data_IF_122264432962
#
_entry.id   IF_122264432962
#
_cell.length_a   1.000
_cell.length_b   1.000
_cell.length_c   1.000
_cell.angle_alpha   90.00
_cell.angle_beta   90.00
_cell.angle_gamma   90.00
#
_symmetry.space_group_name_H-M   'P 1'
#
loop_
_entity.id
_entity.type
_entity.pdbx_description
1 polymer ?
#
# COMPACT_ATOMS: atom_id res chain seq x y z
N UNK A 1 -29.10 1.31 -27.89
CA UNK A 1 -29.58 0.35 -26.85
C UNK A 1 -27.97 0.41 -25.60
N UNK A 2 -28.56 0.71 -24.45
CA UNK A 2 -27.18 -0.15 -23.37
C UNK A 2 -27.04 -1.72 -23.61
N UNK A 3 -26.61 -2.37 -23.69
CA UNK A 3 -26.10 -3.48 -23.37
C UNK A 3 -26.56 -3.85 -21.58
N UNK A 4 -27.76 -3.63 -21.32
CA UNK A 4 -27.91 -4.01 -20.13
C UNK A 4 -27.25 -5.72 -19.03
N UNK A 5 -27.48 -6.65 -20.64
CA UNK A 5 -26.65 -7.37 -20.18
C UNK A 5 -25.47 -7.42 -19.32
N UNK A 6 -24.74 -6.43 -19.94
CA UNK A 6 -23.60 -6.91 -18.84
C UNK A 6 -23.36 -6.45 -17.63
N UNK A 7 -24.35 -5.77 -17.10
CA UNK A 7 -24.68 -5.86 -15.68
C UNK A 7 -25.90 -6.69 -15.05
N UNK A 8 -25.94 -8.13 -15.50
CA UNK A 8 -26.46 -9.23 -15.34
C UNK A 8 -25.48 -9.49 -14.12
N UNK A 9 -25.69 -10.57 -13.34
CA UNK A 9 -24.78 -11.59 -12.38
C UNK A 9 -25.18 -12.90 -13.08
N UNK A 10 -26.44 -13.03 -13.56
CA UNK A 10 -26.53 -14.27 -14.17
C UNK A 10 -26.64 -15.58 -13.58
N UNK A 11 -25.84 -15.36 -11.81
CA UNK A 11 -25.91 -16.44 -11.12
C UNK A 11 -26.95 -16.95 -10.28
N UNK A 12 -27.25 -17.99 -10.10
CA UNK A 12 -28.80 -18.20 -9.17
C UNK A 12 -29.27 -19.48 -8.56
N UNK A 13 -28.99 -19.23 -7.48
CA UNK A 13 -29.21 -20.41 -6.39
C UNK A 13 -30.75 -20.74 -5.70
N UNK A 14 -30.74 -21.93 -4.75
CA UNK A 14 -32.06 -22.08 -4.46
C UNK A 14 -33.22 -23.10 -5.69
N UNK A 15 -34.20 -23.20 -5.11
CA UNK A 15 -35.43 -23.24 -5.41
C UNK A 15 -35.80 -22.36 -6.95
N UNK A 16 -36.50 -23.28 -8.15
CA UNK A 16 -37.05 -22.22 -9.08
C UNK A 16 -37.46 -20.57 -8.74
N UNK A 17 -38.32 -20.54 -7.38
CA UNK A 17 -38.93 -19.46 -7.20
C UNK A 17 -38.20 -18.40 -7.07
N UNK A 18 -37.19 -19.21 -6.26
CA UNK A 18 -35.48 -18.47 -5.25
C UNK A 18 -34.83 -17.69 -6.19
N UNK A 19 -34.34 -18.68 -7.30
CA UNK A 19 -33.76 -18.43 -8.95
C UNK A 19 -34.44 -17.24 -9.37
N UNK A 20 -36.06 -17.33 -9.21
CA UNK A 20 -37.00 -16.66 -10.52
C UNK A 20 -36.97 -14.76 -9.74
N UNK A 21 -36.89 -14.86 -8.08
CA UNK A 21 -36.76 -13.69 -7.67
C UNK A 21 -35.56 -12.63 -7.85
N UNK A 22 -34.60 -13.49 -7.69
CA UNK A 22 -33.03 -13.37 -7.95
C UNK A 22 -33.16 -12.42 -8.98
N UNK A 23 -33.37 -13.38 -10.09
CA UNK A 23 -33.39 -12.90 -11.38
C UNK A 23 -34.12 -11.41 -11.97
N UNK A 24 -34.91 -11.38 -11.06
CA UNK A 24 -35.82 -10.53 -11.37
C UNK A 24 -35.44 -9.02 -10.66
N UNK A 25 -34.29 -9.42 -9.43
CA UNK A 25 -33.79 -8.39 -8.96
C UNK A 25 -32.45 -7.86 -9.78
N UNK A 26 -31.92 -8.50 -10.28
CA UNK A 26 -30.48 -8.49 -11.10
C UNK A 26 -31.25 -7.59 -12.29
N UNK A 27 -32.42 -8.08 -12.64
CA UNK A 27 -33.26 -7.10 -14.17
C UNK A 27 -33.09 -5.98 -13.91
N UNK A 28 -33.96 -5.88 -12.26
CA UNK A 28 -34.29 -4.12 -12.36
C UNK A 28 -32.57 -3.50 -11.73
N UNK A 29 -31.82 -3.90 -11.37
CA UNK A 29 -30.32 -3.29 -10.66
C UNK A 29 -29.47 -3.38 -12.39
N UNK A 30 -29.71 -4.04 -13.25
CA UNK A 30 -29.55 -3.87 -14.65
C UNK A 30 -29.61 -2.82 -15.46
N UNK A 31 -31.54 -2.57 -15.66
CA UNK A 31 -32.03 -1.69 -16.13
C UNK A 31 -31.69 -0.09 -15.30
N UNK A 32 -31.46 -0.57 -14.12
CA UNK A 32 -30.93 1.03 -13.49
C UNK A 32 -29.82 1.43 -13.70
N UNK A 33 -28.66 0.56 -13.38
CA UNK A 33 -27.19 0.92 -13.39
C UNK A 33 -26.98 1.72 -14.21
N UNK A 34 -27.05 1.51 -15.79
CA UNK A 34 -26.64 2.79 -16.50
C UNK A 34 -26.99 3.96 -16.51
N UNK A 35 -28.33 4.45 -15.70
CA UNK A 35 -28.97 5.80 -14.90
C UNK A 35 -27.89 5.96 -13.43
N UNK A 36 -27.71 5.34 -12.46
CA UNK A 36 -27.15 5.16 -11.46
C UNK A 36 -25.23 5.65 -11.99
N UNK A 37 -24.95 5.29 -12.68
CA UNK A 37 -23.67 5.23 -13.10
C UNK A 37 -23.37 6.56 -13.43
N UNK A 38 -24.33 6.94 -14.47
CA UNK A 38 -24.43 8.17 -15.50
C UNK A 38 -24.41 9.50 -14.05
N UNK A 39 -25.62 9.33 -13.06
CA UNK A 39 -25.75 10.08 -12.19
C UNK A 39 -23.88 10.15 -11.24
N UNK A 40 -23.79 9.34 -10.76
CA UNK A 40 -22.78 9.05 -10.26
C UNK A 40 -21.27 9.61 -10.81
N UNK A 41 -20.77 9.13 -12.09
CA UNK A 41 -20.01 10.21 -13.17
C UNK A 41 -20.34 11.49 -13.01
N UNK A 42 -21.52 12.17 -13.22
CA UNK A 42 -21.94 13.49 -12.93
C UNK A 42 -21.22 13.96 -11.76
N UNK A 43 -21.68 13.65 -10.71
CA UNK A 43 -21.42 13.85 -9.41
C UNK A 43 -19.98 14.11 -9.09
N UNK A 44 -19.05 12.86 -9.59
CA UNK A 44 -17.70 12.96 -9.78
C UNK A 44 -16.99 14.02 -10.51
N UNK A 45 -17.09 14.36 -11.79
CA UNK A 45 -17.29 15.87 -12.22
C UNK A 45 -16.99 16.82 -11.87
N UNK A 46 -18.40 17.10 -11.09
CA UNK A 46 -18.83 18.28 -10.60
C UNK A 46 -17.27 18.70 -9.14
N UNK A 47 -16.94 17.04 -8.50
CA UNK A 47 -16.30 17.06 -7.36
C UNK A 47 -14.89 17.67 -7.93
N UNK A 48 -14.32 16.75 -9.08
CA UNK A 48 -13.23 16.92 -9.34
C UNK A 48 -13.06 18.25 -10.30
N UNK A 49 -14.02 18.99 -10.65
CA UNK A 49 -13.65 20.55 -11.24
C UNK A 49 -13.96 21.32 -9.66
N UNK A 50 -14.36 21.11 -8.86
CA UNK A 50 -14.22 21.86 -7.76
C UNK A 50 -12.63 21.76 -7.07
N UNK A 51 -12.53 20.72 -6.65
CA UNK A 51 -10.97 20.24 -5.85
C UNK A 51 -9.73 20.82 -7.65
N UNK A 52 -10.38 20.96 -8.83
CA UNK A 52 -9.22 21.78 -9.16
C UNK A 52 -9.16 23.02 -9.30
N UNK A 53 -10.47 23.90 -9.15
CA UNK A 53 -10.53 25.48 -9.02
C UNK A 53 -9.47 25.80 -7.78
N UNK A 54 -10.43 24.92 -6.49
CA UNK A 54 -9.81 24.81 -5.55
C UNK A 54 -7.97 24.73 -4.99
N UNK A 55 -7.43 24.18 -5.80
CA UNK A 55 -6.56 23.19 -5.35
C UNK A 55 -5.11 23.97 -6.44
N UNK A 56 -5.70 23.79 -7.55
CA UNK A 56 -4.94 24.58 -8.90
C UNK A 56 -5.22 25.92 -9.28
N UNK A 57 -6.09 26.23 -8.79
CA UNK A 57 -6.76 28.05 -9.29
C UNK A 57 -7.16 28.26 -10.83
N UNK A 58 -7.71 27.43 -11.02
CA UNK A 58 -7.92 27.35 -12.32
C UNK A 58 -9.61 27.62 -12.50
N UNK A 59 -10.52 28.35 -13.43
CA UNK A 59 -11.86 28.43 -13.67
C UNK A 59 -12.80 27.38 -14.62
N UNK A 60 -13.56 27.26 -13.96
CA UNK A 60 -14.82 26.75 -14.63
C UNK A 60 -14.52 26.24 -16.52
N UNK A 61 -14.72 27.16 -16.89
CA UNK A 61 -13.78 27.23 -18.10
C UNK A 61 -12.73 26.78 -18.63
N UNK A 62 -11.74 27.22 -17.54
CA UNK A 62 -10.25 26.29 -18.27
C UNK A 62 -10.62 24.85 -17.75
N UNK A 63 -11.00 24.64 -16.87
CA UNK A 63 -11.32 22.88 -16.66
C UNK A 63 -12.30 22.41 -17.51
N UNK A 64 -13.46 22.82 -17.96
CA UNK A 64 -13.90 22.53 -19.24
C UNK A 64 -13.28 22.07 -20.13
N UNK A 65 -12.28 23.51 -20.87
CA UNK A 65 -11.36 23.21 -21.74
C UNK A 65 -10.14 22.20 -21.77
N UNK A 66 -10.01 22.13 -20.84
CA UNK A 66 -9.02 20.88 -19.76
C UNK A 66 -8.99 19.50 -20.21
N UNK A 67 -10.52 19.56 -19.98
CA UNK A 67 -11.80 17.94 -19.50
C UNK A 67 -11.63 17.96 -21.29
N UNK A 68 -11.87 18.42 -21.60
CA UNK A 68 -12.51 18.29 -23.75
C UNK A 68 -11.18 18.11 -24.19
N UNK A 69 -10.28 18.83 -23.45
CA UNK A 69 -9.06 18.60 -24.43
C UNK A 69 -8.13 17.38 -24.67
N UNK A 70 -7.97 17.07 -25.57
CA UNK A 70 -7.27 15.69 -25.54
C UNK A 70 -5.71 16.15 -25.56
N UNK A 71 -5.45 16.47 -24.53
CA UNK A 71 -4.30 16.84 -24.00
C UNK A 71 -3.37 15.43 -23.41
N UNK A 72 -2.37 15.56 -24.27
CA UNK A 72 -1.30 13.75 -24.50
C UNK A 72 -0.38 13.94 -22.61
N UNK A 73 -0.99 15.08 -22.22
CA UNK A 73 -0.11 15.59 -20.89
C UNK A 73 -0.76 15.57 -19.13
N UNK A 74 -2.35 14.47 -20.03
CA UNK A 74 -2.63 14.42 -18.31
C UNK A 74 -2.42 15.85 -17.45
N UNK A 75 -2.41 17.22 -17.92
CA UNK A 75 -2.36 18.64 -17.18
C UNK A 75 -3.24 18.49 -15.64
N UNK A 76 -4.73 17.80 -15.76
CA UNK A 76 -5.44 17.98 -14.29
C UNK A 76 -5.55 16.41 -13.24
N UNK A 77 -4.35 15.60 -13.54
CA UNK A 77 -3.88 14.15 -13.36
C UNK A 77 -5.58 13.76 -13.29
N UNK A 78 -6.22 13.32 -14.54
CA UNK A 78 -7.64 13.04 -14.62
C UNK A 78 -7.27 11.82 -14.58
N UNK A 79 -6.42 11.22 -14.99
CA UNK A 79 -5.82 9.29 -15.80
C UNK A 79 -5.97 8.77 -14.18
N UNK A 80 -6.56 7.76 -13.76
CA UNK A 80 -5.87 6.84 -12.75
C UNK A 80 -4.33 5.97 -13.20
N UNK A 81 -3.76 6.09 -12.31
CA UNK A 81 -2.62 5.38 -11.76
C UNK A 81 -2.74 4.57 -10.43
N UNK A 82 -1.62 3.46 -10.63
CA UNK A 82 -1.29 2.71 -8.94
C UNK A 82 -1.67 3.25 -7.76
N UNK A 83 -1.82 2.61 -7.24
CA UNK A 83 -2.04 3.79 -5.95
C UNK A 83 -3.58 4.63 -6.08
N UNK A 84 -4.38 4.83 -6.63
CA UNK A 84 -5.53 5.78 -6.63
C UNK A 84 -6.10 5.30 -5.84
N UNK A 85 -6.75 5.99 -4.45
CA UNK A 85 -7.83 5.90 -3.70
C UNK A 85 -8.96 5.80 -4.10
N UNK A 86 -10.05 4.60 -3.98
CA UNK A 86 -11.48 4.70 -4.11
C UNK A 86 -12.14 3.97 -2.87
N UNK A 87 -13.26 4.45 -4.00
CA UNK A 87 -14.85 4.21 -2.69
C UNK A 87 -15.69 3.65 -3.43
N UNK A 88 -16.79 2.44 -2.24
CA UNK A 88 -18.21 2.27 -3.02
C UNK A 88 -19.55 2.96 -2.17
N UNK A 89 -20.03 3.45 -3.22
CA UNK A 89 -21.11 3.72 -2.78
C UNK A 89 -22.36 2.77 -1.64
N UNK A 90 -22.01 1.84 -1.70
CA UNK A 90 -22.63 0.43 -0.49
C UNK A 90 -21.95 0.39 0.83
N UNK A 91 -20.55 1.01 0.60
CA UNK A 91 -19.89 0.84 1.48
C UNK A 91 -20.66 1.22 2.82
N UNK A 92 -20.48 0.22 3.86
CA UNK A 92 -21.09 0.67 5.22
C UNK A 92 -20.37 0.20 6.68
N UNK A 93 -20.06 0.83 7.28
CA UNK A 93 -19.30 0.48 8.86
C UNK A 93 -20.71 -0.12 9.47
N UNK A 94 -22.13 0.05 9.33
CA UNK A 94 -23.78 -0.83 9.90
C UNK A 94 -23.35 -2.19 9.94
N UNK A 95 -24.21 -2.43 11.21
CA UNK A 95 -23.99 -4.29 11.40
C UNK A 95 -24.57 -4.73 9.89
N UNK A 96 -24.59 -5.84 9.68
CA UNK A 96 -24.89 -6.51 8.31
C UNK A 96 -25.94 -7.76 9.07
N UNK A 97 -27.19 -7.81 8.35
CA UNK A 97 -27.79 -8.73 9.10
C UNK A 97 -27.75 -9.91 7.79
N UNK A 98 -27.26 -10.98 8.13
CA UNK A 98 -27.13 -12.13 7.12
C UNK A 98 -28.51 -12.83 7.17
N UNK A 99 -29.26 -13.36 8.45
CA UNK A 99 -30.38 -13.39 8.26
C UNK A 99 -31.06 -13.27 9.78
N UNK A 100 -32.15 -14.05 9.99
CA UNK A 100 -32.88 -13.83 11.38
C UNK A 100 -32.02 -14.19 12.55
N UNK A 101 -31.18 -14.60 12.78
CA UNK A 101 -30.27 -14.90 14.11
C UNK A 101 -28.86 -14.54 13.76
N UNK A 102 -28.17 -14.32 13.06
CA UNK A 102 -26.94 -13.97 12.79
C UNK A 102 -26.76 -12.17 12.28
N UNK A 103 -25.92 -11.78 12.77
CA UNK A 103 -25.49 -10.18 12.16
C UNK A 103 -23.82 -10.20 12.89
N UNK A 104 -23.48 -9.43 11.30
CA UNK A 104 -21.78 -9.20 11.48
C UNK A 104 -21.93 -7.60 11.80
N UNK A 105 -21.47 -7.52 12.80
CA UNK A 105 -20.84 -6.18 13.60
C UNK A 105 -19.06 -6.13 13.29
N UNK A 106 -18.95 -4.80 12.91
CA UNK A 106 -17.35 -4.73 12.87
C UNK A 106 -16.48 -4.48 13.86
N UNK A 107 -15.35 -4.97 13.71
CA UNK A 107 -14.69 -4.84 15.30
C UNK A 107 -13.71 -3.64 15.08
N UNK A 108 -14.09 -2.42 14.75
CA UNK A 108 -13.38 -1.04 14.97
C UNK A 108 -13.02 -0.19 16.06
N UNK A 109 -11.90 -0.26 16.03
CA UNK A 109 -11.65 0.68 17.69
C UNK A 109 -11.55 2.00 17.65
N UNK A 110 -11.56 2.61 16.33
CA UNK A 110 -11.71 4.33 16.24
C UNK A 110 -12.55 4.53 14.90
N UNK A 111 -13.10 5.57 14.94
CA UNK A 111 -13.65 6.27 14.05
C UNK A 111 -13.14 6.47 12.56
N UNK A 112 -11.75 6.69 12.68
CA UNK A 112 -10.77 7.26 11.40
C UNK A 112 -10.27 5.72 11.15
N UNK A 113 -9.76 4.49 11.96
CA UNK A 113 -10.07 3.39 11.07
C UNK A 113 -11.40 3.45 10.62
N UNK A 114 -12.11 3.18 11.15
CA UNK A 114 -13.55 3.05 10.04
C UNK A 114 -14.11 3.82 9.30
N UNK A 115 -13.46 4.73 9.06
CA UNK A 115 -13.33 5.77 7.79
C UNK A 115 -12.60 4.92 6.37
N UNK A 116 -11.14 4.56 7.08
CA UNK A 116 -10.37 3.80 6.26
C UNK A 116 -10.85 2.66 5.59
N UNK A 117 -11.57 2.54 6.43
CA UNK A 117 -11.97 0.83 6.01
C UNK A 117 -13.51 1.08 4.52
N UNK A 118 -14.05 1.85 4.43
CA UNK A 118 -14.63 2.34 3.17
C UNK A 118 -14.15 2.39 1.95
N UNK A 119 -12.15 2.30 2.35
CA UNK A 119 -11.75 2.96 1.02
C UNK A 119 -10.80 1.81 0.56
N UNK A 120 -10.31 2.05 -0.32
CA UNK A 120 -9.20 0.91 -1.07
C UNK A 120 -8.50 1.06 -1.75
N UNK A 121 -7.43 0.55 -2.02
CA UNK A 121 -5.99 1.20 -3.55
C UNK A 121 -6.41 0.54 -4.85
N UNK A 122 -6.18 1.34 -6.04
CA UNK A 122 -6.38 0.62 -6.98
C UNK A 122 -4.55 0.41 -7.39
N UNK A 123 -4.56 -0.88 -7.74
CA UNK A 123 -3.35 -1.60 -8.11
C UNK A 123 -3.35 -2.25 -9.70
N UNK A 124 -2.41 -1.31 -10.31
CA UNK A 124 -2.04 -1.71 -11.84
C UNK A 124 -0.62 -2.07 -11.90
N UNK A 125 0.03 -2.24 -10.73
CA UNK A 125 1.54 -2.76 -11.59
C UNK A 125 1.73 -3.49 -12.22
N UNK A 126 1.23 -4.31 -13.06
CA UNK A 126 1.11 -4.90 -14.15
C UNK A 126 1.08 -4.48 -15.04
N UNK A 127 1.30 -3.39 -15.24
CA UNK A 127 0.38 -2.82 -16.33
C UNK A 127 2.33 -1.72 -17.18
N UNK A 128 2.02 -2.00 -18.30
CA UNK A 128 3.28 -1.55 -18.72
C UNK A 128 3.28 -0.42 -18.74
N UNK A 129 4.56 0.52 -17.96
CA UNK A 129 4.77 2.04 -17.64
C UNK A 129 5.05 2.36 -19.58
N UNK A 130 4.00 4.34 -19.03
CA UNK A 130 4.22 4.96 -20.27
C UNK A 130 4.15 6.59 -19.67
N UNK A 131 5.30 7.10 -19.74
CA UNK A 131 5.41 8.48 -19.14
C UNK A 131 5.11 8.82 -17.75
N UNK A 132 6.16 9.08 -17.15
CA UNK A 132 6.20 9.16 -15.43
C UNK A 132 5.80 8.61 -14.85
N UNK A 133 7.02 7.65 -14.47
CA UNK A 133 6.92 6.42 -13.65
C UNK A 133 5.57 5.92 -12.98
N UNK A 134 4.90 5.83 -13.55
CA UNK A 134 2.89 5.79 -12.85
C UNK A 134 2.77 4.17 -13.77
N UNK A 135 2.22 3.30 -13.46
CA UNK A 135 1.57 2.48 -13.65
C UNK A 135 -0.07 2.92 -14.37
N UNK A 136 -0.56 3.30 -15.83
CA UNK A 136 -2.02 3.64 -15.87
C UNK A 136 -2.75 2.75 -15.63
N UNK A 137 -4.04 2.88 -15.20
CA UNK A 137 -5.29 1.53 -15.17
C UNK A 137 -5.95 2.06 -16.68
N UNK A 138 -6.64 1.09 -17.08
CA UNK A 138 -7.41 0.86 -17.82
C UNK A 138 -8.74 0.33 -17.48
N UNK A 139 -9.48 0.13 -18.25
CA UNK A 139 -10.64 -0.38 -18.26
C UNK A 139 -10.85 -1.47 -17.92
N UNK A 140 -9.90 -2.38 -18.15
CA UNK A 140 -9.61 -3.90 -18.15
C UNK A 140 -9.06 -4.69 -16.21
N UNK A 141 -8.49 -3.27 -15.62
CA UNK A 141 -8.08 -3.57 -14.39
C UNK A 141 -9.44 -3.71 -13.27
N UNK A 142 -10.04 -5.02 -13.41
CA UNK A 142 -11.55 -5.40 -12.39
C UNK A 142 -10.99 -6.44 -11.57
N UNK A 143 -9.84 -7.04 -11.33
CA UNK A 143 -9.44 -8.03 -11.23
C UNK A 143 -9.70 -8.28 -9.32
N UNK A 144 -10.38 -8.85 -8.98
CA UNK A 144 -10.40 -8.80 -7.06
C UNK A 144 -9.10 -9.27 -7.08
N UNK A 145 -8.44 -8.92 -5.53
CA UNK A 145 -7.13 -8.98 -4.93
C UNK A 145 -6.24 -9.33 -5.77
N UNK A 146 -6.25 -8.25 -7.33
CA UNK A 146 -4.83 -7.75 -7.56
C UNK A 146 -4.95 -6.34 -8.44
N UNK A 147 -6.37 -5.92 -8.96
CA UNK A 147 -6.64 -4.33 -9.05
C UNK A 147 -6.98 -4.63 -7.61
N UNK A 148 -8.59 -4.90 -7.62
CA UNK A 148 -9.25 -4.26 -6.64
C UNK A 148 -9.81 -5.20 -5.49
N UNK A 149 -8.89 -4.47 -4.27
CA UNK A 149 -9.21 -5.04 -3.13
C UNK A 149 -10.59 -4.83 -2.47
N UNK A 150 -10.42 -6.02 -1.73
CA UNK A 150 -12.51 -5.77 -1.47
C UNK A 150 -12.17 -5.03 0.17
N UNK A 151 -12.93 -3.92 -0.16
CA UNK A 151 -13.22 -3.16 1.18
C UNK A 151 -13.42 -3.44 2.69
N UNK A 152 -12.91 -3.13 3.64
CA UNK A 152 -12.73 -3.98 4.77
C UNK A 152 -13.63 -3.23 5.42
N UNK A 153 -15.45 -3.06 4.67
CA UNK A 153 -16.21 -2.88 5.48
C UNK A 153 -17.64 -3.83 5.36
N UNK A 154 -18.90 -3.22 5.83
CA UNK A 154 -20.11 -4.22 5.45
C UNK A 154 -20.47 -3.71 4.10
N UNK A 155 -21.38 -4.03 3.35
CA UNK A 155 -22.45 -3.80 2.24
C UNK A 155 -23.77 -3.38 2.82
N UNK A 156 -24.54 -2.57 2.28
CA UNK A 156 -25.82 -2.03 2.62
C UNK A 156 -26.42 -2.84 1.74
N UNK A 157 -26.28 -3.36 0.34
CA UNK A 157 -27.39 -4.25 0.10
C UNK A 157 -26.83 -5.85 0.74
N UNK A 158 -28.28 -6.38 0.97
CA UNK A 158 -28.44 -7.50 1.58
C UNK A 158 -28.12 -8.30 0.88
N UNK A 159 -27.14 -9.83 1.53
CA UNK A 159 -27.11 -10.88 0.61
C UNK A 159 -28.69 -11.56 -0.09
N UNK A 160 -29.00 -12.01 -1.01
CA UNK A 160 -29.78 -12.80 -1.85
C UNK A 160 -29.67 -13.86 -2.82
N UNK A 161 -28.32 -14.36 -2.09
CA UNK A 161 -28.23 -16.35 -2.67
C UNK A 161 -28.01 -17.08 -1.28
N UNK A 162 -28.10 -17.90 -1.41
CA UNK A 162 -27.91 -19.13 -0.28
C UNK A 162 -26.99 -19.53 -0.36
N UNK A 163 -25.86 -19.64 -1.47
CA UNK A 163 -24.23 -19.32 -1.39
C UNK A 163 -23.14 -18.08 -1.12
N UNK A 164 -23.62 -16.94 -1.12
CA UNK A 164 -23.72 -15.86 -0.48
C UNK A 164 -23.73 -15.66 1.33
N UNK A 165 -24.86 -15.91 1.32
CA UNK A 165 -25.01 -16.48 3.19
C UNK A 165 -24.39 -17.51 3.63
N UNK A 166 -23.84 -18.26 3.65
CA UNK A 166 -22.93 -19.84 3.42
C UNK A 166 -21.90 -19.21 3.87
N UNK A 167 -21.15 -18.43 2.53
CA UNK A 167 -20.02 -18.36 2.62
C UNK A 167 -19.67 -17.25 4.17
N UNK A 168 -20.75 -16.03 4.04
CA UNK A 168 -20.42 -15.30 4.89
C UNK A 168 -20.52 -16.02 6.57
N UNK A 169 -21.34 -16.99 6.56
CA UNK A 169 -21.74 -17.72 8.21
C UNK A 169 -20.83 -18.96 8.15
N UNK A 170 -20.02 -19.24 7.16
CA UNK A 170 -18.50 -20.02 7.82
C UNK A 170 -17.68 -19.22 7.60
N UNK A 171 -17.19 -17.84 7.54
CA UNK A 171 -16.37 -16.58 7.95
C UNK A 171 -16.87 -15.89 8.81
N UNK A 172 -17.52 -15.85 9.69
CA UNK A 172 -18.00 -14.61 10.23
C UNK A 172 -16.90 -14.29 11.30
N UNK A 173 -15.86 -14.73 11.85
CA UNK A 173 -14.51 -14.03 12.91
C UNK A 173 -14.06 -12.94 11.58
N UNK A 174 -13.97 -13.72 10.39
CA UNK A 174 -12.97 -12.54 9.01
C UNK A 174 -14.19 -11.86 8.78
N UNK A 175 -15.55 -12.11 8.74
CA UNK A 175 -16.33 -11.41 8.41
C UNK A 175 -16.44 -9.78 9.49
N UNK A 176 -16.25 -9.96 10.77
CA UNK A 176 -16.12 -8.85 12.07
C UNK A 176 -14.72 -8.44 11.97
N UNK A 177 -13.72 -8.55 11.27
CA UNK A 177 -12.41 -8.25 10.96
C UNK A 177 -12.22 -7.61 10.04
N UNK A 178 -12.67 -7.94 8.66
CA UNK A 178 -12.49 -7.56 8.02
C UNK A 178 -14.03 -7.23 6.42
N UNK A 179 -15.06 -6.90 7.14
CA UNK A 179 -16.39 -6.73 6.80
C UNK A 179 -16.84 -7.88 5.40
N UNK A 180 -18.69 -7.88 5.27
CA UNK A 180 -18.76 -8.74 4.56
C UNK A 180 -18.45 -8.45 2.83
N UNK A 181 -18.05 -7.43 2.63
CA UNK A 181 -17.63 -6.97 1.45
C UNK A 181 -17.03 -8.05 0.48
N UNK A 182 -16.10 -8.34 1.09
CA UNK A 182 -14.63 -9.66 0.51
C UNK A 182 -15.28 -10.38 0.12
N UNK A 183 -17.08 -11.23 0.75
CA UNK A 183 -17.57 -12.15 0.57
C UNK A 183 -18.49 -11.82 -0.63
N UNK A 184 -19.14 -10.52 -0.93
CA UNK A 184 -19.94 -10.29 -1.74
C UNK A 184 -19.80 -9.66 -2.79
N UNK A 185 -18.36 -9.11 -3.21
CA UNK A 185 -17.89 -8.16 -4.42
C UNK A 185 -17.86 -8.88 -5.63
N UNK A 186 -18.49 -8.55 -6.25
CA UNK A 186 -18.91 -9.27 -7.82
C UNK A 186 -18.93 -8.23 -9.04
N UNK A 187 -17.31 -7.87 -9.29
CA UNK A 187 -17.07 -6.82 -10.52
C UNK A 187 -17.61 -6.97 -11.43
N UNK A 188 -17.81 -5.92 -12.31
CA UNK A 188 -18.36 -5.72 -13.79
C UNK A 188 -16.95 -6.00 -14.89
N UNK A 189 -16.86 -6.59 -15.95
CA UNK A 189 -15.89 -7.08 -16.31
C UNK A 189 -14.80 -5.74 -17.04
N UNK A 190 -15.42 -4.80 -16.71
CA UNK A 190 -15.07 -3.59 -17.30
C UNK A 190 -15.17 -2.31 -16.48
N UNK A 191 -14.60 -1.56 -16.58
CA UNK A 191 -15.04 0.06 -15.82
C UNK A 191 -15.84 0.37 -16.97
N UNK A 192 -17.13 1.49 -16.36
CA UNK A 192 -17.94 2.35 -17.26
C UNK A 192 -17.01 4.03 -17.51
N UNK A 193 -16.05 4.06 -18.23
CA UNK A 193 -15.36 5.84 -18.70
C UNK A 193 -16.98 6.41 -18.73
N UNK A 194 -16.96 7.84 -18.70
CA UNK A 194 -17.88 9.28 -19.06
C UNK A 194 -18.20 8.96 -20.16
N UNK A 195 -19.37 9.46 -20.62
CA UNK A 195 -19.64 9.71 -22.39
C UNK A 195 -18.65 11.12 -22.58
N UNK A 196 -17.85 10.89 -23.59
CA UNK A 196 -17.22 12.40 -24.07
C UNK A 196 -17.79 12.59 -25.60
N UNK A 197 -18.02 13.76 -25.92
CA UNK A 197 -18.49 14.49 -26.58
C UNK A 197 -18.23 13.97 -28.11
N UNK A 198 -18.95 13.92 -29.23
CA UNK A 198 -18.72 13.56 -30.63
C UNK A 198 -17.55 12.67 -30.94
N UNK A 199 -17.85 11.42 -30.78
CA UNK A 199 -16.93 10.26 -30.72
C UNK A 199 -15.45 10.09 -30.99
N UNK A 200 -14.96 11.08 -29.53
CA UNK A 200 -13.84 10.63 -28.65
C UNK A 200 -13.63 9.69 -28.08
N UNK A 201 -12.22 9.26 -27.61
CA UNK A 201 -11.85 8.22 -26.99
C UNK A 201 -11.34 8.76 -25.45
N UNK A 202 -11.46 7.95 -24.84
CA UNK A 202 -10.03 8.15 -23.85
C UNK A 202 -8.56 7.84 -24.09
N UNK A 203 -7.95 8.60 -23.50
CA UNK A 203 -6.30 7.75 -23.94
C UNK A 203 -6.18 6.21 -24.19
N UNK A 204 -5.45 5.84 -24.63
CA UNK A 204 -4.96 4.17 -24.49
C UNK A 204 -3.29 4.09 -23.98
N UNK A 205 -4.19 3.10 -22.95
CA UNK A 205 -3.09 2.77 -22.14
C UNK A 205 -2.12 1.09 -22.36
N UNK A 206 -0.93 0.51 -22.01
CA UNK A 206 -0.68 -0.94 -22.59
C UNK A 206 -1.43 -1.28 -20.85
N UNK A 207 -2.65 -2.55 -21.39
CA UNK A 207 -3.02 -3.50 -20.38
C UNK A 207 -2.29 -4.67 -20.11
N UNK A 208 -1.74 -5.47 -19.47
CA UNK A 208 -1.40 -6.76 -19.09
C UNK A 208 -2.30 -8.08 -18.96
N UNK A 209 -2.77 -8.47 -19.83
CA UNK A 209 -3.90 -9.33 -19.57
C UNK A 209 -2.97 -10.41 -18.28
N UNK A 210 -4.72 -10.96 -17.30
CA UNK A 210 -4.76 -12.15 -16.28
C UNK A 210 -3.88 -13.23 -17.57
N UNK A 211 -2.67 -14.03 -17.39
CA UNK A 211 -3.40 -15.74 -18.24
C UNK A 211 -3.81 -16.51 -17.08
N UNK A 212 -4.68 -16.88 -17.42
CA UNK A 212 -6.04 -17.80 -16.82
C UNK A 212 -5.56 -19.05 -15.95
N UNK A 213 -3.93 -19.21 -16.12
CA UNK A 213 -3.58 -20.35 -16.14
C UNK A 213 -2.43 -20.22 -14.93
N UNK A 214 -2.35 -20.28 -13.93
CA UNK A 214 -1.66 -21.85 -13.35
C UNK A 214 -2.74 -21.73 -11.87
N UNK A 215 -3.59 -23.01 -11.78
CA UNK A 215 -3.99 -23.21 -10.40
C UNK A 215 -2.42 -23.88 -9.20
N UNK A 216 -1.94 -22.96 -8.66
CA UNK A 216 -0.97 -23.24 -8.00
C UNK A 216 0.45 -23.28 -8.61
N UNK A 217 1.10 -22.38 -8.48
CA UNK A 217 2.47 -21.97 -8.04
C UNK A 217 2.86 -20.52 -8.55
N UNK A 218 4.05 -19.90 -8.08
CA UNK A 218 4.04 -18.60 -7.52
C UNK A 218 4.06 -17.70 -9.33
N UNK A 219 3.90 -16.17 -9.09
CA UNK A 219 3.53 -15.87 -9.94
C UNK A 219 4.50 -15.24 -11.01
N UNK A 220 5.21 -16.50 -12.06
CA UNK A 220 6.45 -15.88 -12.99
C UNK A 220 5.98 -14.59 -13.80
N UNK A 221 6.65 -13.72 -13.29
CA UNK A 221 6.48 -12.49 -14.22
C UNK A 221 7.12 -12.84 -15.28
N UNK A 222 6.86 -12.61 -16.48
CA UNK A 222 8.11 -13.17 -17.81
C UNK A 222 8.32 -14.61 -18.23
N UNK A 223 7.16 -14.72 -18.96
CA UNK A 223 7.64 -16.86 -19.73
C UNK A 223 6.66 -16.77 -20.45
N UNK A 224 6.11 -16.51 -21.64
CA UNK A 224 5.80 -17.26 -22.63
C UNK A 224 3.87 -17.16 -22.29
N UNK A 225 3.63 -16.36 -23.44
CA UNK A 225 2.71 -16.07 -23.86
C UNK A 225 1.96 -14.76 -22.60
N UNK A 226 2.32 -13.47 -22.55
CA UNK A 226 1.80 -12.56 -21.96
C UNK A 226 0.73 -11.69 -22.87
N UNK A 227 -0.29 -11.90 -23.19
CA UNK A 227 -1.50 -10.75 -24.73
C UNK A 227 -1.13 -9.74 -23.52
N UNK A 228 -0.66 -8.76 -24.56
CA UNK A 228 -0.77 -7.19 -24.12
C UNK A 228 -2.15 -6.59 -25.21
N UNK A 229 -2.55 -5.68 -24.31
CA UNK A 229 -3.65 -5.10 -25.70
C UNK A 229 -3.47 -3.68 -25.08
N UNK A 230 -3.56 -2.55 -26.11
CA UNK A 230 -4.21 -1.01 -26.07
C UNK A 230 -5.62 -0.99 -26.00
N UNK A 231 -5.94 -0.47 -24.30
CA UNK A 231 -7.00 0.12 -24.21
C UNK A 231 -7.50 1.34 -23.61
N UNK A 232 -8.79 1.59 -23.40
CA UNK A 232 -8.79 2.98 -22.49
C UNK A 232 -8.86 2.94 -21.11
N UNK A 233 -8.03 4.04 -20.77
CA UNK A 233 -7.29 4.40 -19.88
C UNK A 233 -8.63 5.00 -18.76
N UNK A 234 -8.52 4.70 -18.03
CA UNK A 234 -10.01 5.20 -16.70
C UNK A 234 -9.47 6.23 -15.88
N UNK A 235 -10.71 7.30 -15.87
CA UNK A 235 -10.10 8.59 -14.92
C UNK A 235 -11.24 8.74 -13.76
N UNK A 236 -10.67 9.92 -13.25
CA UNK A 236 -11.55 10.40 -11.70
C UNK A 236 -13.13 10.31 -12.15
N UNK A 237 -13.38 9.80 -13.47
CA UNK A 237 -14.96 10.03 -13.55
C UNK A 237 -15.02 8.87 -13.71
N UNK A 238 -14.46 7.86 -13.82
CA UNK A 238 -14.70 6.58 -14.50
C UNK A 238 -15.69 5.53 -12.94
N UNK A 239 -16.53 4.63 -13.40
CA UNK A 239 -17.59 4.11 -12.65
C UNK A 239 -17.32 2.65 -12.79
N UNK A 240 -16.61 1.84 -11.57
CA UNK A 240 -16.83 0.05 -11.81
C UNK A 240 -18.09 -0.46 -11.05
N UNK A 241 -19.13 -0.98 -11.59
CA UNK A 241 -20.14 -1.73 -11.39
C UNK A 241 -19.87 -2.91 -10.44
N UNK A 242 -20.46 -2.75 -9.33
CA UNK A 242 -20.15 -4.19 -8.93
C UNK A 242 -21.85 -4.86 -8.91
N UNK A 243 -22.06 -6.02 -9.46
CA UNK A 243 -22.91 -6.66 -9.91
C UNK A 243 -23.91 -6.77 -8.50
N UNK A 244 -23.48 -7.19 -7.46
CA UNK A 244 -23.87 -6.94 -5.74
C UNK A 244 -24.92 -5.39 -5.53
N UNK A 245 -24.45 -4.26 -6.73
CA UNK A 245 -25.35 -3.19 -6.09
C UNK A 245 -24.44 -2.11 -6.39
N UNK A 246 -23.14 -2.02 -5.72
CA UNK A 246 -22.39 -0.86 -5.42
C UNK A 246 -21.56 -0.48 -6.35
N UNK A 247 -21.51 1.07 -6.54
CA UNK A 247 -20.93 1.52 -7.59
C UNK A 247 -19.42 2.24 -7.61
N UNK A 248 -18.26 1.48 -7.55
CA UNK A 248 -17.22 1.76 -7.02
C UNK A 248 -16.04 3.02 -7.80
N UNK A 249 -15.84 4.00 -7.32
CA UNK A 249 -15.73 5.53 -8.18
C UNK A 249 -14.35 5.99 -6.83
N UNK A 250 -13.66 6.54 -8.33
CA UNK A 250 -12.00 7.21 -7.34
C UNK A 250 -12.46 8.14 -6.58
N UNK A 251 -11.46 8.34 -5.73
CA UNK A 251 -11.67 9.50 -4.87
C UNK A 251 -10.02 10.64 -5.06
N UNK A 252 -9.12 9.59 -5.54
CA UNK A 252 -7.92 10.39 -5.97
C UNK A 252 -7.39 9.59 -7.51
N UNK A 253 -6.57 10.14 -7.99
CA UNK A 253 -5.84 10.04 -9.57
C UNK A 253 -4.97 8.88 -8.87
N UNK A 254 -4.30 8.99 -7.97
CA UNK A 254 -2.80 8.50 -7.95
C UNK A 254 -1.48 9.31 -8.08
N UNK A 255 -1.77 9.73 -9.03
CA UNK A 255 -0.96 11.20 -9.89
C UNK A 255 -0.75 12.39 -8.80
N UNK A 256 -1.94 12.83 -7.93
CA UNK A 256 -1.55 13.68 -6.64
C UNK A 256 -0.35 13.98 -5.69
N UNK A 257 0.19 12.51 -5.90
CA UNK A 257 1.42 12.75 -5.35
C UNK A 257 3.17 12.91 -5.97
N UNK A 258 3.27 14.03 -5.52
CA UNK A 258 4.24 14.44 -5.46
C UNK A 258 4.74 16.23 -4.76
N UNK A 259 4.56 15.00 -3.68
CA UNK A 259 5.52 14.95 -2.32
C UNK A 259 4.90 13.79 -1.41
N UNK A 260 5.56 12.22 -1.92
CA UNK A 260 5.45 11.57 -0.89
C UNK A 260 4.97 10.52 -0.17
N UNK A 261 3.25 10.72 -0.24
CA UNK A 261 2.70 9.41 0.39
C UNK A 261 2.56 8.39 -0.97
N UNK A 262 3.87 7.57 -1.20
CA UNK A 262 3.09 6.37 -1.57
C UNK A 262 2.91 5.57 -0.47
N UNK A 263 1.37 5.13 -0.96
CA UNK A 263 0.72 4.31 0.02
C UNK A 263 1.03 2.65 -0.46
N UNK A 264 2.23 2.53 -0.17
CA UNK A 264 2.47 1.07 -0.10
C UNK A 264 1.62 0.63 1.00
N UNK A 265 1.30 -1.03 0.97
CA UNK A 265 0.48 -1.97 1.88
C UNK A 265 1.29 -1.71 3.37
N UNK A 266 1.26 -1.09 4.26
CA UNK A 266 1.80 -0.98 5.39
C UNK A 266 1.24 -0.75 6.86
N UNK A 267 -0.46 -2.17 6.62
CA UNK A 267 -0.90 -2.63 7.77
C UNK A 267 -0.31 -4.07 8.26
N UNK A 268 0.99 -4.50 7.25
CA UNK A 268 1.83 -5.59 7.24
C UNK A 268 3.46 -5.59 7.93
N UNK A 269 3.76 -6.27 8.71
CA UNK A 269 5.13 -6.29 9.29
C UNK A 269 5.51 -7.90 9.37
N UNK A 270 6.78 -8.26 9.31
CA UNK A 270 7.36 -9.89 10.03
C UNK A 270 8.20 -9.74 10.69
N UNK A 271 8.47 -10.32 11.16
CA UNK A 271 9.53 -10.50 12.11
C UNK A 271 9.92 -12.11 12.29
N UNK A 272 11.31 -12.59 12.67
CA UNK A 272 11.45 -13.82 13.13
C UNK A 272 12.27 -13.47 14.11
N UNK A 273 11.91 -14.17 15.40
CA UNK A 273 12.86 -14.21 16.16
C UNK A 273 14.07 -15.59 16.25
N UNK A 274 14.84 -15.13 15.72
CA UNK A 274 16.20 -15.64 15.38
C UNK A 274 17.98 -15.07 15.83
N UNK A 275 18.61 -15.66 15.51
CA UNK A 275 20.17 -15.08 15.31
C UNK A 275 20.37 -15.13 13.97
N UNK A 276 21.78 -14.30 13.67
CA UNK A 276 22.36 -14.42 12.37
C UNK A 276 23.08 -15.65 12.00
N UNK A 277 23.71 -16.57 13.15
CA UNK A 277 24.39 -17.61 12.80
C UNK A 277 23.92 -18.61 14.00
N UNK A 278 24.38 -19.74 13.92
CA UNK A 278 24.39 -21.40 15.13
C UNK A 278 22.99 -21.40 14.91
N UNK A 279 22.47 -22.19 16.09
CA UNK A 279 21.46 -23.15 16.29
C UNK A 279 19.97 -22.38 16.15
N UNK A 280 19.91 -21.43 16.38
CA UNK A 280 18.92 -20.38 16.12
C UNK A 280 18.76 -19.65 15.09
N UNK A 281 19.72 -19.56 13.87
CA UNK A 281 20.17 -18.61 13.08
C UNK A 281 18.49 -18.77 11.99
N UNK A 282 18.45 -17.59 11.35
CA UNK A 282 17.15 -17.95 10.62
C UNK A 282 17.25 -16.66 9.56
N UNK A 283 16.45 -16.40 8.69
CA UNK A 283 16.35 -15.09 7.71
C UNK A 283 14.84 -14.96 7.54
N UNK A 284 14.00 -13.65 7.18
CA UNK A 284 13.23 -13.10 6.22
C UNK A 284 13.77 -13.40 5.17
N UNK A 285 12.44 -13.81 4.03
CA UNK A 285 12.22 -14.48 3.14
C UNK A 285 12.38 -12.59 2.07
N UNK A 286 13.13 -12.14 0.44
CA UNK A 286 13.38 -11.27 0.53
C UNK A 286 11.71 -10.37 0.35
N UNK A 287 10.57 -11.10 -0.22
CA UNK A 287 9.52 -9.90 0.34
C UNK A 287 8.90 -9.47 1.56
N UNK A 288 9.14 -10.34 2.93
CA UNK A 288 8.81 -9.86 4.05
C UNK A 288 10.50 -9.08 4.29
N UNK A 289 11.30 -8.78 3.74
CA UNK A 289 12.69 -7.73 4.15
C UNK A 289 11.91 -6.17 3.47
N UNK A 290 11.61 -6.59 1.79
CA UNK A 290 10.43 -5.36 1.34
C UNK A 290 9.72 -5.11 2.18
N UNK A 291 8.25 -5.86 2.32
CA UNK A 291 7.10 -5.43 3.33
C UNK A 291 7.65 -4.37 4.32
N UNK A 292 8.59 -4.96 5.27
CA UNK A 292 8.97 -4.51 6.44
C UNK A 292 9.68 -2.93 6.25
N UNK A 293 10.61 -2.87 5.02
CA UNK A 293 11.34 -1.92 4.50
C UNK A 293 10.25 -0.24 3.90
N UNK A 294 9.24 -0.93 3.34
CA UNK A 294 7.97 -0.46 3.19
C UNK A 294 7.35 0.23 4.25
N UNK A 295 6.66 -0.57 5.15
CA UNK A 295 6.60 -0.21 6.41
C UNK A 295 6.83 0.65 7.47
N UNK A 296 8.36 0.65 7.44
CA UNK A 296 9.37 2.02 7.86
C UNK A 296 9.26 2.95 7.42
N UNK A 297 9.30 2.78 5.78
CA UNK A 297 9.24 3.95 4.96
C UNK A 297 7.87 5.04 5.18
N UNK A 298 7.00 4.07 5.33
CA UNK A 298 5.25 4.35 5.57
C UNK A 298 5.71 5.47 6.82
N UNK A 299 6.05 4.44 7.79
CA UNK A 299 5.70 4.60 9.53
C UNK A 299 6.78 6.26 9.59
N UNK A 300 7.79 6.37 9.24
CA UNK A 300 8.83 7.28 9.10
C UNK A 300 8.38 8.82 8.01
N UNK A 301 8.13 8.42 6.81
CA UNK A 301 7.71 10.07 6.40
C UNK A 301 5.75 10.27 6.67
N UNK A 302 5.21 9.43 7.30
CA UNK A 302 4.04 9.98 7.70
C UNK A 302 4.57 10.99 9.43
N UNK A 303 6.11 11.07 9.90
CA UNK A 303 6.25 12.09 10.68
C UNK A 303 7.23 12.91 10.17
N UNK A 304 6.62 13.12 9.23
CA UNK A 304 7.98 14.35 7.94
C UNK A 304 9.20 14.22 8.00
N UNK A 305 9.95 12.67 7.64
CA UNK A 305 11.10 12.32 7.32
C UNK A 305 11.06 12.74 5.59
N UNK A 306 12.26 12.68 5.27
CA UNK A 306 12.67 12.75 4.08
C UNK A 306 12.78 11.50 3.40
N UNK A 307 12.91 10.85 2.19
CA UNK A 307 12.99 9.96 1.45
C UNK A 307 14.38 9.11 1.66
N UNK A 308 15.39 10.47 1.07
CA UNK A 308 16.83 10.72 1.71
C UNK A 308 17.01 9.83 2.66
N UNK A 309 16.51 10.76 4.02
CA UNK A 309 16.92 10.07 5.10
C UNK A 309 16.71 8.72 6.16
N UNK A 310 15.27 8.55 5.01
CA UNK A 310 14.95 7.07 5.63
C UNK A 310 15.39 5.85 4.80
N UNK A 311 15.80 6.33 3.37
CA UNK A 311 16.81 5.63 3.08
C UNK A 311 17.88 5.17 3.12
N UNK A 312 19.06 6.14 4.15
CA UNK A 312 19.95 5.80 4.70
C UNK A 312 19.91 5.10 5.75
N UNK A 313 19.00 5.32 6.79
CA UNK A 313 18.73 4.46 7.42
C UNK A 313 18.02 3.12 6.96
N UNK A 314 17.51 2.89 6.21
CA UNK A 314 16.87 1.43 5.67
C UNK A 314 18.38 0.76 5.30
N UNK A 315 19.56 1.22 4.79
CA UNK A 315 21.07 1.09 4.63
C UNK A 315 21.51 0.36 5.96
N UNK A 316 21.28 1.38 6.82
CA UNK A 316 21.80 0.49 8.31
C UNK A 316 20.88 -0.50 9.16
N UNK A 317 19.64 -0.42 8.83
CA UNK A 317 18.47 -1.42 9.02
C UNK A 317 19.11 -2.30 8.39
N UNK A 318 19.19 -2.63 6.85
CA UNK A 318 19.54 -4.16 6.40
C UNK A 318 20.72 -4.67 6.69
N UNK A 319 21.67 -3.99 7.37
CA UNK A 319 22.86 -4.42 7.67
C UNK A 319 22.69 -4.98 8.75
N UNK A 320 22.58 -4.26 10.02
CA UNK A 320 22.26 -4.28 11.49
C UNK A 320 20.97 -5.49 11.68
N UNK A 321 20.31 -5.94 10.84
CA UNK A 321 18.64 -6.60 10.82
C UNK A 321 18.53 -7.57 9.91
N UNK A 322 19.22 -7.45 8.58
CA UNK A 322 18.44 -7.90 7.62
C UNK A 322 16.96 -7.74 7.08
N UNK A 323 16.45 -6.23 7.52
CA UNK A 323 14.79 -5.91 7.85
C UNK A 323 14.04 -6.65 8.84
N UNK A 324 15.14 -7.43 9.86
CA UNK A 324 14.03 -8.44 11.01
C UNK A 324 13.86 -7.97 11.86
N UNK A 325 12.81 -7.23 12.72
CA UNK A 325 12.73 -6.74 13.88
C UNK A 325 12.89 -7.33 15.05
N UNK A 326 12.84 -8.56 14.90
CA UNK A 326 12.64 -10.08 16.10
C UNK A 326 14.05 -10.93 16.00
N UNK A 327 15.16 -9.77 15.59
CA UNK A 327 16.35 -10.63 15.34
C UNK A 327 17.61 -10.17 16.42
N UNK A 328 18.46 -11.36 17.49
CA UNK A 328 19.42 -11.50 18.43
C UNK A 328 20.49 -11.50 17.74
N UNK A 329 21.50 -10.56 18.57
CA UNK A 329 22.81 -10.83 17.75
C UNK A 329 23.18 -12.35 18.93
N UNK A 330 23.27 -12.19 20.10
CA UNK A 330 23.58 -13.48 21.09
C UNK A 330 21.77 -14.13 21.59
N UNK A 331 21.33 -15.29 20.80
CA UNK A 331 20.52 -16.11 21.80
C UNK A 331 20.34 -16.36 23.12
N UNK A 332 19.20 -16.38 23.72
CA UNK A 332 18.86 -16.26 24.90
C UNK A 332 19.90 -15.19 26.22
N UNK A 333 20.50 -13.81 25.74
CA UNK A 333 20.83 -13.33 26.35
C UNK A 333 20.32 -11.86 26.39
N UNK A 334 19.48 -11.50 27.03
CA UNK A 334 18.60 -9.98 27.36
C UNK A 334 19.82 -8.88 27.49
N UNK A 335 20.68 -8.73 27.64
CA UNK A 335 21.85 -7.68 27.60
C UNK A 335 22.33 -7.50 26.34
N UNK A 336 21.94 -8.66 24.84
CA UNK A 336 22.68 -8.46 23.62
C UNK A 336 22.15 -7.57 22.94
N UNK A 337 22.82 -7.28 21.54
CA UNK A 337 21.60 -6.50 20.80
C UNK A 337 20.78 -7.05 20.23
N UNK A 338 19.70 -6.27 19.84
CA UNK A 338 18.32 -6.68 19.42
C UNK A 338 17.84 -5.95 18.31
N UNK A 339 16.93 -6.20 17.29
CA UNK A 339 16.18 -5.67 16.29
C UNK A 339 16.68 -5.20 15.35
N UNK A 340 15.61 -3.82 14.99
CA UNK A 340 16.07 -3.42 13.22
C UNK A 340 17.29 -2.49 13.38
N UNK A 341 17.53 -1.96 14.44
CA UNK A 341 19.26 -1.07 14.99
C UNK A 341 20.25 -1.86 15.72
N UNK A 342 19.73 -2.88 16.14
CA UNK A 342 20.67 -4.26 17.06
C UNK A 342 20.88 -3.19 18.23
N UNK A 343 20.18 -2.40 18.98
CA UNK A 343 20.03 -1.91 20.17
C UNK A 343 21.06 -2.74 21.12
N UNK A 344 22.44 -2.17 21.50
CA UNK A 344 23.51 -2.97 22.03
C UNK A 344 23.00 -2.88 23.89
N UNK A 345 23.48 -3.43 24.65
CA UNK A 345 23.35 -3.68 25.93
C UNK A 345 22.18 -3.81 26.64
N UNK A 346 21.08 -4.21 25.13
CA UNK A 346 19.67 -4.54 25.29
C UNK A 346 19.09 -3.18 25.85
N UNK A 347 20.07 -2.19 25.17
CA UNK A 347 18.85 -1.11 25.96
C UNK A 347 17.37 -0.34 25.07
N UNK A 348 16.84 -1.38 24.37
CA UNK A 348 15.53 -1.13 23.85
C UNK A 348 14.30 -2.16 24.56
N UNK A 349 15.24 -3.10 25.00
CA UNK A 349 14.22 -3.98 26.28
C UNK A 349 14.53 -3.46 27.02
N UNK A 350 15.13 -2.79 28.09
CA UNK A 350 15.62 -1.67 28.98
C UNK A 350 14.47 -0.60 28.75
N UNK A 351 14.46 0.01 27.86
CA UNK A 351 13.14 1.02 27.40
C UNK A 351 11.98 0.92 27.81
N UNK A 352 11.67 -0.33 27.39
CA UNK A 352 10.36 -0.98 27.67
C UNK A 352 10.17 -1.69 28.66
N UNK A 353 11.00 -2.07 29.39
CA UNK A 353 10.81 -3.26 29.91
C UNK A 353 10.36 -4.61 30.00
N UNK A 354 10.99 -4.46 28.54
CA UNK A 354 10.46 -5.49 28.14
C UNK A 354 11.46 -7.15 28.57
N UNK A 355 10.74 -8.15 28.88
CA UNK A 355 11.99 -9.65 28.86
C UNK A 355 12.16 -10.17 27.53
N UNK A 356 12.94 -11.35 27.59
CA UNK A 356 13.41 -12.04 25.90
C UNK A 356 11.63 -12.76 25.61
N UNK A 357 10.84 -12.88 26.36
CA UNK A 357 9.59 -13.91 26.10
C UNK A 357 8.67 -12.86 25.35
N UNK A 358 8.65 -11.64 25.93
CA UNK A 358 7.79 -10.64 25.49
C UNK A 358 8.04 -10.44 24.36
N UNK A 359 9.59 -10.08 23.52
CA UNK A 359 9.74 -9.54 22.54
C UNK A 359 9.56 -10.71 21.45
N UNK A 360 10.31 -11.94 22.27
CA UNK A 360 9.71 -13.17 21.07
C UNK A 360 8.74 -13.52 20.29
N UNK A 361 7.67 -13.00 21.64
CA UNK A 361 6.31 -13.58 21.30
C UNK A 361 5.80 -12.04 20.38
N UNK A 362 5.98 -11.48 20.39
CA UNK A 362 5.48 -10.05 19.62
C UNK A 362 5.99 -10.34 18.19
N UNK A 363 7.23 -10.97 17.98
CA UNK A 363 7.49 -11.23 16.82
C UNK A 363 7.20 -12.40 16.21
N UNK A 364 6.60 -13.29 17.15
CA UNK A 364 4.83 -14.29 16.66
C UNK A 364 3.87 -13.81 16.14
N UNK A 365 3.46 -13.10 17.03
CA UNK A 365 2.26 -13.09 17.26
C UNK A 365 1.40 -11.49 17.17
N UNK A 366 2.25 -10.45 17.12
CA UNK A 366 2.31 -9.13 17.04
C UNK A 366 3.54 -8.63 15.93
N UNK A 367 3.82 -8.71 15.04
CA UNK A 367 5.31 -8.08 14.32
C UNK A 367 5.32 -6.12 14.16
N UNK A 368 4.24 -6.04 14.01
CA UNK A 368 3.62 -4.78 13.45
C UNK A 368 3.72 -3.75 14.93
N UNK A 369 3.28 -4.33 15.94
CA UNK A 369 3.79 -3.72 17.24
C UNK A 369 5.03 -3.38 17.55
N UNK A 370 5.91 -4.66 17.42
CA UNK A 370 7.17 -4.86 17.68
C UNK A 370 7.92 -4.16 16.77
N UNK A 371 7.53 -4.05 15.72
CA UNK A 371 8.30 -2.78 14.87
C UNK A 371 7.72 -1.53 14.96
N UNK A 372 6.40 -0.90 15.55
CA UNK A 372 6.20 0.20 15.88
C UNK A 372 7.03 0.89 17.35
N UNK A 373 7.03 -0.19 18.20
CA UNK A 373 7.84 0.09 19.41
C UNK A 373 9.36 0.57 19.24
N UNK A 374 9.86 -0.14 18.31
CA UNK A 374 11.33 -0.15 17.35
C UNK A 374 11.73 1.35 16.85
N UNK A 375 10.71 1.52 16.18
CA UNK A 375 10.57 3.09 15.47
C UNK A 375 10.07 3.99 16.76
N UNK A 376 9.30 3.94 17.39
CA UNK A 376 9.32 4.73 18.28
C UNK A 376 10.55 5.44 19.69
N UNK A 377 10.77 3.69 19.70
CA UNK A 377 12.13 3.92 20.40
C UNK A 377 13.68 5.03 19.60
N UNK A 378 13.66 4.30 18.03
CA UNK A 378 14.50 5.12 17.87
C UNK A 378 14.37 6.38 17.41
N UNK A 379 13.37 6.99 17.23
CA UNK A 379 12.63 8.77 17.25
C UNK A 379 13.16 8.97 18.87
N UNK A 380 12.83 8.37 19.40
CA UNK A 380 13.37 9.15 20.62
C UNK A 380 14.73 9.20 21.32
N UNK A 381 15.66 7.91 20.87
CA UNK A 381 16.72 8.11 21.28
C UNK A 381 17.84 8.97 20.18
N UNK A 382 16.80 9.51 19.25
CA UNK A 382 17.27 10.74 18.25
C UNK A 382 17.35 11.87 18.86
N UNK A 383 16.66 12.37 20.01
CA UNK A 383 16.22 13.45 20.89
C UNK A 383 17.68 13.66 21.71
N UNK A 384 18.09 15.27 21.73
CA UNK A 384 19.36 15.29 22.38
C UNK A 384 18.74 14.88 24.32
N UNK A 385 17.60 14.95 24.64
CA UNK A 385 17.75 14.33 25.89
C UNK A 385 18.27 12.80 26.39
N UNK A 386 18.64 12.00 25.15
CA UNK A 386 18.82 10.80 25.43
C UNK A 386 20.35 10.42 25.19
N UNK A 387 20.82 11.10 24.75
CA UNK A 387 22.40 11.00 24.61
C UNK A 387 22.64 9.86 23.81
N UNK A 388 21.92 9.68 23.04
CA UNK A 388 22.43 8.53 21.81
C UNK A 388 22.88 9.07 20.64
N UNK A 389 22.33 9.75 19.65
CA UNK A 389 22.25 10.64 18.21
C UNK A 389 23.24 11.73 18.71
N UNK A 390 24.74 11.36 17.87
CA UNK A 390 26.09 12.42 17.76
C UNK A 390 26.85 12.39 19.25
N UNK A 391 26.82 11.36 20.08
CA UNK A 391 27.66 11.19 21.07
C UNK A 391 28.49 10.32 20.70
N UNK A 392 29.76 10.66 21.33
CA UNK A 392 31.19 10.17 21.12
C UNK A 392 32.00 10.44 19.88
N UNK A 393 33.04 10.17 19.57
CA UNK A 393 33.98 10.75 18.21
C UNK A 393 33.63 10.13 16.98
N UNK A 394 32.86 10.58 16.43
CA UNK A 394 32.08 10.48 14.93
C UNK A 394 32.82 10.89 13.99
N UNK A 395 34.21 11.68 14.33
CA UNK A 395 35.17 11.61 13.39
C UNK A 395 36.09 10.77 13.13
N UNK A 396 36.06 9.90 14.14
CA UNK A 396 36.85 8.42 13.74
C UNK A 396 35.75 7.48 13.03
N UNK A 397 34.88 7.56 12.77
CA UNK A 397 34.02 6.73 11.71
C UNK A 397 33.79 7.30 10.68
N UNK A 398 33.85 8.67 10.44
CA UNK A 398 34.53 9.23 8.65
C UNK A 398 35.78 9.41 8.81
N UNK A 399 37.00 8.54 9.47
CA UNK A 399 37.93 9.04 9.01
C UNK A 399 38.31 7.32 8.41
N UNK A 400 37.45 6.82 8.57
CA UNK A 400 37.29 5.33 8.10
C UNK A 400 36.88 5.26 6.36
N UNK A 401 35.59 5.58 6.28
CA UNK A 401 34.64 5.92 5.07
C UNK A 401 34.29 7.55 5.14
N UNK A 402 34.54 8.75 4.54
CA UNK A 402 34.39 10.16 4.80
C UNK A 402 32.72 10.18 3.63
N UNK A 403 31.50 11.07 4.43
CA UNK A 403 30.48 11.30 3.47
C UNK A 403 31.06 12.32 2.24
N UNK A 404 30.54 12.82 1.22
CA UNK A 404 30.98 13.47 0.35
C UNK A 404 31.13 15.03 1.03
N UNK A 405 31.71 15.64 0.12
CA UNK A 405 32.31 17.16 0.34
C UNK A 405 30.66 18.11 0.16
N UNK A 406 30.85 18.62 1.53
CA UNK A 406 29.62 19.56 1.54
C UNK A 406 28.63 19.09 3.14
N UNK A 407 28.26 17.14 3.07
CA UNK A 407 27.63 17.00 4.25
C UNK A 407 27.90 17.92 5.59
N UNK A 408 26.88 17.97 6.35
CA UNK A 408 27.23 18.65 7.88
C UNK A 408 27.22 17.26 8.54
N UNK A 409 28.59 17.03 8.63
CA UNK A 409 29.18 15.72 10.08
C UNK A 409 28.95 16.17 11.01
N UNK A 410 28.22 17.03 11.76
CA UNK A 410 27.44 17.51 12.86
C UNK A 410 26.13 17.29 13.38
N UNK A 411 25.71 17.19 12.34
CA UNK A 411 23.88 16.92 11.38
C UNK A 411 23.52 16.41 13.05
N UNK A 412 22.36 17.07 13.50
CA UNK A 412 21.98 17.09 14.69
C UNK A 412 20.47 15.73 14.53
N UNK A 413 19.99 14.95 15.40
CA UNK A 413 18.71 13.91 14.97
C UNK A 413 17.73 14.52 14.24
N UNK A 414 17.16 15.66 14.43
CA UNK A 414 16.19 16.68 13.46
C UNK A 414 16.35 17.02 12.19
N UNK A 415 18.03 17.30 12.03
CA UNK A 415 18.61 18.11 10.61
C UNK A 415 18.56 16.69 9.74
N UNK A 416 18.69 15.23 10.53
CA UNK A 416 18.69 14.45 9.81
C UNK A 416 17.70 13.54 9.23
N UNK A 417 16.94 14.12 10.03
CA UNK A 417 15.18 13.28 9.96
C UNK A 417 14.69 14.24 8.50
N UNK A 418 15.08 15.32 8.22
CA UNK A 418 14.85 16.08 7.15
C UNK A 418 15.95 16.49 5.60
N UNK A 419 17.12 15.66 6.04
CA UNK A 419 18.05 15.96 5.46
C UNK A 419 17.64 15.72 3.54
N UNK A 420 18.35 16.70 2.57
CA UNK A 420 18.16 15.68 1.21
C UNK A 420 19.29 15.57 0.67
N UNK A 421 20.20 15.65 1.02
CA UNK A 421 21.56 15.18 1.08
C UNK A 421 21.70 13.62 0.76
N UNK A 422 22.15 12.88 -0.38
CA UNK A 422 22.21 11.90 -0.56
C UNK A 422 22.21 10.70 0.36
N UNK A 423 21.02 9.48 0.26
CA UNK A 423 21.36 8.52 0.82
C UNK A 423 22.06 7.75 1.14
N UNK A 424 22.84 7.48 0.43
CA UNK A 424 24.54 7.19 0.97
C UNK A 424 25.32 7.46 1.86
N UNK A 425 25.26 9.37 1.60
CA UNK A 425 25.79 10.11 2.54
C UNK A 425 25.11 9.77 4.04
N UNK A 426 23.77 9.62 4.28
CA UNK A 426 22.90 9.78 4.97
C UNK A 426 23.03 8.36 5.65
N UNK A 427 23.31 7.22 5.01
CA UNK A 427 23.50 6.21 5.63
C UNK A 427 25.17 6.27 6.38
N UNK A 428 26.15 6.41 5.86
CA UNK A 428 27.15 7.33 6.82
C UNK A 428 26.65 7.88 7.93
N UNK A 429 26.47 9.19 7.98
CA UNK A 429 25.67 10.26 9.12
C UNK A 429 25.15 9.41 10.29
N UNK A 430 24.62 8.45 9.40
CA UNK A 430 23.20 7.34 10.66
C UNK A 430 24.36 6.79 11.51
N UNK A 431 25.05 5.78 10.78
CA UNK A 431 26.15 5.38 10.90
C UNK A 431 27.07 5.70 12.10
N UNK A 432 27.42 7.17 11.90
CA UNK A 432 28.52 7.72 12.66
C UNK A 432 28.08 8.05 13.72
N UNK A 433 26.09 8.36 13.62
CA UNK A 433 25.47 9.39 15.32
C UNK A 433 25.02 8.05 16.14
N UNK A 434 24.61 7.15 15.62
CA UNK A 434 23.19 6.12 16.21
C UNK A 434 24.34 5.08 16.53
N UNK A 435 24.87 4.60 15.43
CA UNK A 435 25.30 3.03 15.62
C UNK A 435 26.66 2.82 16.11
N UNK A 436 27.55 3.60 15.42
CA UNK A 436 28.95 3.28 16.03
C UNK A 436 29.42 2.28 16.10
N UNK A 437 29.13 1.58 15.12
CA UNK A 437 29.71 -0.06 14.86
C UNK A 437 31.45 -0.28 15.04
N UNK A 438 31.40 -1.15 15.05
CA UNK A 438 33.06 -1.46 14.50
C UNK A 438 33.65 -1.53 13.13
N UNK A 439 32.28 -1.57 12.21
CA UNK A 439 32.86 -1.39 10.89
C UNK A 439 33.91 -1.23 10.20
N UNK A 440 34.42 -1.79 9.17
CA UNK A 440 35.68 -1.72 8.56
C UNK A 440 34.89 -0.65 7.58
N UNK A 441 35.63 -0.52 5.76
CA UNK A 441 35.02 0.24 4.96
C UNK A 441 34.13 -1.00 3.95
N UNK A 442 34.42 -2.09 4.46
CA UNK A 442 33.63 -3.56 3.61
C UNK A 442 32.36 -3.33 4.27
N UNK A 443 31.80 -3.06 5.40
CA UNK A 443 30.57 -3.09 6.32
C UNK A 443 30.17 -1.61 5.92
N UNK A 444 30.70 -0.83 5.91
CA UNK A 444 30.26 0.58 5.32
C UNK A 444 29.83 0.91 3.85
N UNK A 445 30.46 0.31 3.24
CA UNK A 445 30.23 -0.02 1.60
C UNK A 445 28.65 -0.75 1.59
N UNK A 446 28.33 -2.08 2.53
CA UNK A 446 26.97 -2.21 2.31
C UNK A 446 26.03 -1.41 2.61
N UNK A 447 26.64 -0.34 3.74
CA UNK A 447 25.28 0.30 4.24
C UNK A 447 24.90 1.40 3.33
N UNK A 448 25.96 2.06 2.95
CA UNK A 448 25.87 2.93 1.39
C UNK A 448 25.14 1.78 -0.10
N UNK A 449 25.33 0.73 -0.40
CA UNK A 449 25.07 0.16 -1.59
C UNK A 449 23.43 -0.09 -0.73
N UNK A 450 23.68 -0.43 -0.03
CA UNK A 450 21.68 -0.87 0.59
C UNK A 450 20.82 0.23 0.65
N UNK A 451 21.67 1.56 1.17
CA UNK A 451 20.37 2.87 0.93
C UNK A 451 20.57 3.42 -0.23
N UNK A 452 21.33 3.11 -1.18
CA UNK A 452 21.33 3.28 -2.86
C UNK A 452 20.66 2.35 -3.53
N UNK A 453 20.00 1.61 -3.38
CA UNK A 453 19.10 0.74 -3.40
C UNK A 453 17.21 0.59 -2.97
N UNK A 454 18.06 0.98 -1.65
CA UNK A 454 16.51 1.66 -1.04
C UNK A 454 15.73 2.74 -1.92
N UNK A 455 16.71 3.65 -2.33
CA UNK A 455 16.41 4.82 -2.58
C UNK A 455 15.88 4.67 -4.18
N UNK A 456 16.61 3.69 -4.86
CA UNK A 456 15.86 3.10 -6.21
C UNK A 456 14.59 2.65 -5.77
N UNK A 457 14.37 1.50 -5.02
CA UNK A 457 13.04 1.09 -4.88
C UNK A 457 12.42 2.17 -4.62
N UNK A 458 12.08 2.93 -3.70
CA UNK A 458 10.88 4.09 -3.50
C UNK A 458 10.85 5.25 -3.80
N UNK A 459 12.32 5.33 -5.25
CA UNK A 459 11.83 5.82 -6.48
C UNK A 459 11.42 5.45 -7.91
N UNK A 460 10.58 4.24 -7.93
CA UNK A 460 10.31 3.15 -8.39
C UNK A 460 10.79 2.08 -9.31
N UNK A 461 12.25 2.02 -9.15
CA UNK A 461 13.05 1.24 -10.12
C UNK A 461 12.72 -0.33 -9.17
N UNK A 462 12.53 -1.36 -10.29
CA UNK A 462 12.65 -2.58 -9.68
C UNK A 462 14.09 -2.87 -9.14
N UNK A 463 14.05 -3.27 -7.81
CA UNK A 463 14.84 -3.72 -7.50
C UNK A 463 14.51 -5.36 -6.71
N UNK A 464 15.79 -6.24 -6.70
CA UNK A 464 15.60 -8.15 -6.38
C UNK A 464 16.55 -7.58 -5.39
N UNK A 465 16.74 -9.41 -4.30
CA UNK A 465 17.86 -9.20 -3.76
C UNK A 465 18.68 -9.50 -3.95
N UNK A 466 19.34 -10.11 -4.79
CA UNK A 466 20.41 -9.95 -5.66
C UNK A 466 21.43 -8.65 -6.12
N UNK A 467 20.61 -7.08 -5.87
CA UNK A 467 20.66 -5.68 -6.09
C UNK A 467 21.23 -5.38 -4.39
N UNK A 468 21.05 -6.16 -3.59
CA UNK A 468 21.59 -5.58 -2.38
C UNK A 468 22.62 -6.40 -1.55
N UNK A 469 23.76 -6.02 -1.02
CA UNK A 469 24.71 -6.73 -0.29
C UNK A 469 24.99 -7.40 0.33
#
# INVERSE_FOLDING_TARGET
>A
MADEKKYLEGNYDGEPVQQAVQMAADVVRANKAQKEIRETQKRAYEIFEDECIDLKGITSEEFERKMESVDKNDSLHQYLVDGALLTCTMATLDDFEVDSETSVKLEIETLEEGEKRRQTFLSVMENAMYIGESCYATVKDTIINRNIFPFRCNCRQKADRMSEIERIKNNIADCRENGVCQYLICLNEEWDNMLLNDGKTYQRHRNIKAVDSVSGAGWLIGGIDTEIEDVEGITRTSVLFCKHGGLIVPLTSGQDSVAGKIILNSDTAYALACTSDGEHSGSLTWEQKKTNAEYIYNYLFEKNWSKEAICGLLGNVYRESKMNPGVWHNWNNPNSAYGIVQWTDGAFLKHYKYTKEDVDRMALEDPVKLLNNQLDCLIEMMKPEYRVWGTGNRQKQYDKYPPSEGVNLEMTGKEYTTSSDAPEDLALVFQASFERSGDGVKELQERIDAAAEWYRYFSGEDVCETDFP
#
